data_IF_329348164386
#
_entry.id   IF_329348164386
#
_cell.length_a   1.000
_cell.length_b   1.000
_cell.length_c   1.000
_cell.angle_alpha   90.00
_cell.angle_beta   90.00
_cell.angle_gamma   90.00
#
_symmetry.space_group_name_H-M   'P 1'
#
loop_
_entity.id
_entity.type
_entity.pdbx_description
1 polymer ?
#
# COMPACT_ATOMS: atom_id res chain seq x y z
N UNK A 1 9.86 -9.53 -2.19
CA UNK A 1 10.30 -8.51 -1.94
C UNK A 1 9.24 -7.74 -0.71
N UNK A 2 8.32 -7.20 -1.52
CA UNK A 2 7.24 -6.50 -0.57
C UNK A 2 6.97 -7.30 0.43
N UNK A 3 6.20 -8.79 0.52
CA UNK A 3 5.35 -9.59 1.12
C UNK A 3 6.97 -9.69 2.43
N UNK A 4 7.64 -9.99 2.06
CA UNK A 4 8.72 -10.01 2.77
C UNK A 4 9.35 -8.84 3.87
N UNK A 5 9.33 -7.64 3.17
CA UNK A 5 9.47 -6.46 3.91
C UNK A 5 8.24 -6.83 4.76
N UNK A 6 6.76 -6.74 4.38
CA UNK A 6 6.20 -6.54 5.09
C UNK A 6 5.84 -7.80 6.27
N UNK A 7 6.08 -8.89 6.17
CA UNK A 7 6.68 -9.73 7.52
C UNK A 7 7.36 -9.66 8.34
N UNK A 8 8.69 -9.18 7.51
CA UNK A 8 9.45 -8.56 8.93
C UNK A 8 9.43 -7.00 9.33
N UNK A 9 8.35 -6.44 8.74
CA UNK A 9 7.93 -5.49 9.51
C UNK A 9 6.87 -5.38 10.56
N UNK A 10 6.34 -6.39 10.49
CA UNK A 10 5.11 -7.29 10.98
C UNK A 10 5.61 -8.00 12.45
N UNK A 11 7.23 -8.94 12.37
CA UNK A 11 7.40 -9.64 13.25
C UNK A 11 8.17 -7.76 14.13
N UNK A 12 8.97 -7.32 13.67
CA UNK A 12 9.16 -5.95 14.17
C UNK A 12 8.07 -5.25 15.50
N UNK A 13 7.08 -4.77 14.53
CA UNK A 13 5.94 -4.48 15.05
C UNK A 13 5.38 -5.06 16.82
N UNK A 14 5.81 -6.54 16.26
CA UNK A 14 5.50 -7.41 17.40
C UNK A 14 6.07 -7.41 18.61
N UNK A 15 7.47 -7.30 18.40
CA UNK A 15 8.60 -7.49 19.08
C UNK A 15 8.44 -6.00 20.21
N UNK A 16 7.90 -5.13 19.61
CA UNK A 16 7.69 -3.89 19.81
C UNK A 16 6.71 -3.68 21.23
N UNK A 17 5.43 -4.53 20.92
CA UNK A 17 4.28 -4.56 22.16
C UNK A 17 4.92 -5.37 22.73
N UNK A 18 5.57 -6.01 22.86
CA UNK A 18 6.16 -7.39 24.15
C UNK A 18 6.76 -6.67 25.23
N UNK A 19 7.62 -5.40 24.64
CA UNK A 19 8.88 -4.80 26.15
C UNK A 19 7.61 -4.10 26.89
N UNK A 20 6.58 -3.86 26.52
CA UNK A 20 5.95 -2.79 27.84
C UNK A 20 5.75 -3.25 29.19
N UNK A 21 6.51 -4.09 29.28
CA UNK A 21 6.36 -5.14 31.03
C UNK A 21 7.24 -4.49 32.30
N UNK A 22 8.08 -3.44 31.69
CA UNK A 22 8.73 -2.97 32.56
C UNK A 22 8.23 -1.97 33.42
N UNK A 23 8.67 -1.45 34.57
CA UNK A 23 8.55 0.05 35.01
C UNK A 23 10.12 0.98 34.70
N UNK A 24 9.67 1.81 33.95
CA UNK A 24 9.84 2.85 32.77
C UNK A 24 10.72 3.90 33.32
N UNK A 25 11.49 4.65 33.35
CA UNK A 25 11.65 5.87 33.58
C UNK A 25 11.00 7.06 32.71
N UNK A 26 10.44 8.40 32.73
CA UNK A 26 9.94 8.82 32.11
C UNK A 26 10.99 9.27 31.02
N UNK A 27 12.11 10.34 31.01
CA UNK A 27 13.08 9.90 30.35
C UNK A 27 13.69 8.99 28.97
N UNK A 28 13.28 7.57 29.88
CA UNK A 28 13.43 6.46 29.36
C UNK A 28 12.10 5.90 28.16
N UNK A 29 10.95 6.26 28.39
CA UNK A 29 9.57 6.68 27.84
C UNK A 29 9.99 7.45 26.79
N UNK A 30 10.49 8.61 27.03
CA UNK A 30 10.24 9.81 25.92
C UNK A 30 11.05 9.25 24.87
N UNK A 31 12.09 8.54 25.37
CA UNK A 31 13.38 8.26 23.99
C UNK A 31 12.77 6.81 23.03
N UNK A 32 12.59 6.01 24.09
CA UNK A 32 11.52 4.58 23.45
C UNK A 32 10.28 5.35 22.19
N UNK A 33 9.54 6.37 22.61
CA UNK A 33 8.64 6.78 21.75
C UNK A 33 9.02 7.62 21.00
N UNK A 34 9.93 8.22 20.91
CA UNK A 34 10.79 8.84 19.83
C UNK A 34 11.40 7.84 18.96
N UNK A 35 11.75 6.92 18.82
CA UNK A 35 12.40 5.85 18.59
C UNK A 35 11.50 4.76 17.90
N UNK A 36 10.29 4.80 17.88
CA UNK A 36 8.61 4.41 18.17
C UNK A 36 8.41 5.09 16.50
N UNK A 37 7.99 6.52 16.78
CA UNK A 37 7.63 7.34 16.00
C UNK A 37 8.68 7.59 14.62
N UNK A 38 10.40 7.33 14.71
CA UNK A 38 11.20 7.12 13.82
C UNK A 38 10.97 6.19 13.11
N UNK A 39 10.94 4.45 13.47
CA UNK A 39 10.40 3.57 13.23
C UNK A 39 9.08 3.68 12.20
N UNK A 40 7.86 3.78 12.77
CA UNK A 40 6.97 4.41 11.98
C UNK A 40 7.07 5.57 10.70
N UNK A 41 7.77 6.43 10.95
CA UNK A 41 7.88 7.08 9.82
C UNK A 41 8.87 6.42 8.66
N UNK A 42 9.64 5.38 8.80
CA UNK A 42 10.55 4.32 8.35
C UNK A 42 9.45 3.54 7.97
N UNK A 43 8.50 2.97 8.25
CA UNK A 43 7.85 1.65 7.50
C UNK A 43 6.70 2.89 6.97
N UNK A 44 6.03 3.95 6.87
CA UNK A 44 5.46 4.61 6.33
C UNK A 44 5.41 4.87 4.70
N UNK A 45 6.96 5.43 4.39
CA UNK A 45 8.03 4.92 3.28
C UNK A 45 7.85 3.69 2.95
N UNK A 46 7.18 3.18 2.20
CA UNK A 46 7.12 1.73 1.27
C UNK A 46 8.15 1.70 0.73
N UNK A 47 9.27 1.31 0.54
CA UNK A 47 9.53 1.53 -0.64
C UNK A 47 9.24 0.39 -1.66
N UNK A 48 8.88 1.24 -2.61
CA UNK A 48 8.36 0.88 -4.25
C UNK A 48 7.27 0.10 -4.36
N UNK A 49 6.33 0.12 -5.00
CA UNK A 49 5.15 -0.54 -5.32
C UNK A 49 5.82 -1.33 -6.84
N UNK A 50 5.86 -2.55 -6.14
CA UNK A 50 6.70 -3.56 -7.00
C UNK A 50 5.43 -4.53 -7.67
N UNK A 51 4.23 -4.23 -7.97
CA UNK A 51 3.41 -4.78 -8.56
C UNK A 51 2.79 -3.44 -9.70
N UNK A 52 2.95 -3.73 -11.09
CA UNK A 52 2.17 -2.77 -12.13
C UNK A 52 0.54 -2.20 -12.23
N UNK A 53 0.27 -1.48 -11.97
CA UNK A 53 -1.16 -1.00 -12.20
C UNK A 53 -1.53 -1.32 -13.59
N UNK A 54 -2.94 -2.04 -13.76
CA UNK A 54 -3.60 -2.20 -14.71
C UNK A 54 -4.29 -1.34 -15.63
N UNK A 55 -3.57 -1.18 -16.71
CA UNK A 55 -4.09 -0.57 -17.45
C UNK A 55 -5.16 -1.01 -18.36
N UNK A 56 -6.24 -0.35 -18.65
CA UNK A 56 -7.45 -1.31 -19.71
C UNK A 56 -7.86 0.06 -20.82
N UNK A 57 -7.47 -0.20 -21.78
CA UNK A 57 -7.78 0.67 -23.08
C UNK A 57 -8.82 0.21 -24.02
N UNK A 58 -9.42 0.86 -24.40
CA UNK A 58 -10.65 1.33 -25.35
C UNK A 58 -9.93 1.22 -26.73
N UNK A 59 -10.17 0.38 -27.92
CA UNK A 59 -9.57 0.73 -28.98
C UNK A 59 -10.44 0.89 -29.85
N UNK A 60 -10.43 1.40 -31.04
CA UNK A 60 -11.15 2.37 -32.43
C UNK A 60 -10.32 2.59 -33.54
N UNK A 61 -10.09 1.61 -34.30
CA UNK A 61 -9.73 1.85 -35.91
C UNK A 61 -7.89 1.25 -35.00
N UNK A 62 -7.75 0.21 -34.67
CA UNK A 62 -6.35 0.66 -33.85
C UNK A 62 -5.99 1.35 -33.39
N UNK A 63 -6.73 2.46 -32.91
CA UNK A 63 -6.14 3.46 -31.73
C UNK A 63 -6.34 3.57 -30.46
N UNK A 64 -5.79 3.79 -29.63
CA UNK A 64 -6.24 3.88 -28.40
C UNK A 64 -6.68 5.35 -28.11
N UNK A 65 -8.30 5.17 -27.70
CA UNK A 65 -9.13 5.94 -27.91
C UNK A 65 -9.73 7.03 -26.22
N UNK A 66 -9.32 5.62 -25.30
CA UNK A 66 -9.50 5.90 -23.73
C UNK A 66 -8.81 4.83 -23.14
N UNK A 67 -8.87 5.07 -22.06
CA UNK A 67 -8.04 4.49 -20.59
C UNK A 67 -8.68 4.66 -19.29
N UNK A 68 -8.38 3.39 -18.86
CA UNK A 68 -8.51 3.40 -17.38
C UNK A 68 -7.25 2.57 -16.58
N UNK A 69 -6.41 3.17 -15.42
CA UNK A 69 -5.65 2.81 -14.49
C UNK A 69 -6.46 1.78 -12.93
N UNK A 70 -6.60 1.36 -12.87
CA UNK A 70 -6.77 0.39 -11.98
C UNK A 70 -5.47 -0.28 -11.06
N UNK A 71 -5.12 0.40 -9.56
CA UNK A 71 -4.43 0.24 -8.53
C UNK A 71 -4.29 -1.46 -8.47
N UNK A 72 -3.00 -2.10 -8.75
CA UNK A 72 -3.11 -3.53 -8.79
C UNK A 72 -3.10 -3.79 -6.99
N UNK A 73 -3.13 -2.77 -5.96
CA UNK A 73 -3.37 -3.81 -4.47
C UNK A 73 -4.63 -3.69 -4.53
N UNK A 74 -5.91 -3.14 -5.45
CA UNK A 74 -6.84 -2.82 -5.14
C UNK A 74 -7.82 -3.99 -5.33
N UNK A 75 -7.31 -4.97 -6.89
CA UNK A 75 -8.48 -5.91 -7.12
C UNK A 75 -7.27 -7.52 -6.93
N UNK A 76 -5.78 -7.07 -6.34
CA UNK A 76 -5.10 -8.58 -5.75
C UNK A 76 -5.95 -9.51 -4.72
N UNK A 77 -5.69 -10.50 -5.71
CA UNK A 77 -6.05 -11.99 -4.68
C UNK A 77 -5.35 -11.76 -3.67
N UNK A 78 -5.97 -12.32 -2.71
CA UNK A 78 -4.68 -13.03 -1.40
C UNK A 78 -5.67 -14.10 -0.58
N UNK A 79 -5.20 -14.97 -0.25
CA UNK A 79 -6.01 -15.93 0.75
C UNK A 79 -6.00 -15.06 2.35
N UNK A 80 -5.52 -14.89 2.25
CA UNK A 80 -5.21 -14.10 3.68
C UNK A 80 -6.13 -12.51 3.64
N UNK A 81 -7.16 -12.41 4.08
CA UNK A 81 -7.85 -10.79 4.40
C UNK A 81 -7.56 -9.88 3.81
N UNK A 82 -6.39 -9.25 5.20
CA UNK A 82 -5.79 -8.36 5.75
C UNK A 82 -5.52 -7.93 3.86
N UNK A 83 -4.58 -9.16 3.40
CA UNK A 83 -3.63 -8.52 2.02
C UNK A 83 -4.38 -8.68 0.85
N UNK A 84 -6.36 -9.00 0.72
CA UNK A 84 -6.93 -8.77 -0.46
C UNK A 84 -7.10 -6.69 -0.60
N UNK A 85 -7.08 -6.65 -2.04
CA UNK A 85 -7.57 -5.93 -2.35
C UNK A 85 -8.90 -5.61 -2.19
N UNK A 86 -8.80 -4.57 -1.80
CA UNK A 86 -10.44 -3.99 -1.00
C UNK A 86 -11.77 -4.22 -2.07
N UNK A 87 -10.78 -4.62 -3.77
CA UNK A 87 -12.20 -4.32 -4.79
C UNK A 87 -12.06 -6.18 -5.68
N UNK A 88 -11.45 -7.16 -5.08
CA UNK A 88 -10.92 -8.07 -5.13
C UNK A 88 -12.22 -9.09 -5.38
N UNK A 89 -12.75 -9.37 -6.18
CA UNK A 89 -13.95 -10.26 -6.95
C UNK A 89 -15.36 -9.80 -6.84
N UNK A 90 -15.31 -8.12 -7.24
CA UNK A 90 -16.18 -7.33 -6.51
C UNK A 90 -16.62 -6.60 -8.36
N UNK A 91 -17.74 -6.66 -8.88
CA UNK A 91 -17.82 -6.10 -10.38
C UNK A 91 -17.88 -4.52 -9.94
N UNK A 92 -17.22 -3.65 -10.10
CA UNK A 92 -17.20 -2.34 -10.34
C UNK A 92 -17.12 -1.54 -12.19
N UNK A 93 -17.96 -0.92 -12.19
CA UNK A 93 -17.70 0.17 -13.01
C UNK A 93 -16.83 1.29 -13.12
N UNK A 94 -15.93 1.19 -14.20
CA UNK A 94 -14.89 2.45 -14.78
C UNK A 94 -14.94 3.14 -15.70
N UNK A 95 -14.95 4.94 -15.43
CA UNK A 95 -15.02 5.53 -16.59
C UNK A 95 -13.88 6.03 -16.68
N UNK A 96 -13.65 5.68 -18.61
CA UNK A 96 -12.58 5.82 -19.17
C UNK A 96 -12.24 7.57 -19.37
N UNK A 97 -10.79 7.52 -19.31
CA UNK A 97 -10.30 9.15 -19.87
C UNK A 97 -9.74 9.23 -20.59
N UNK A 98 -9.64 9.92 -21.69
CA UNK A 98 -9.38 10.04 -22.80
C UNK A 98 -7.57 10.54 -22.68
N UNK A 99 -7.00 9.87 -23.96
CA UNK A 99 -5.48 9.84 -23.50
C UNK A 99 -4.78 10.79 -23.86
N UNK A 100 -3.90 11.72 -22.90
CA UNK A 100 -3.25 12.72 -23.74
C UNK A 100 -4.15 14.27 -22.81
N UNK A 101 -5.29 14.10 -22.32
CA UNK A 101 -5.84 15.40 -21.62
C UNK A 101 -4.95 15.30 -20.10
N UNK A 102 -4.56 15.98 -19.94
CA UNK A 102 -3.98 16.37 -18.40
C UNK A 102 -5.14 17.41 -17.45
N UNK A 103 -5.42 16.95 -16.45
CA UNK A 103 -6.45 17.08 -15.72
C UNK A 103 -6.34 19.13 -15.48
N UNK A 104 -7.14 20.11 -15.85
CA UNK A 104 -6.76 21.30 -15.03
C UNK A 104 -5.83 21.28 -13.46
N UNK A 105 -5.21 21.89 -13.89
CA UNK A 105 -4.52 22.43 -12.64
C UNK A 105 -4.97 22.93 -11.48
#
# INVERSE_FOLDING_TARGET
FSVFLQEAMSRDAKGILQQQKKNISLDEMMRETQNFIERIRFLIDEPQHTVPDIFIWMLSNHKRIAYTRIPAKDVLYSPVKEQRGKHCGKIKTHFLKLPGKRPPG
#
